data_IF_517477648511
#
_entry.id   IF_517477648511
#
_cell.length_a   1.000
_cell.length_b   1.000
_cell.length_c   1.000
_cell.angle_alpha   90.00
_cell.angle_beta   90.00
_cell.angle_gamma   90.00
#
_symmetry.space_group_name_H-M   'P 1'
#
loop_
_entity.id
_entity.type
_entity.pdbx_description
1 polymer ?
#
# COMPACT_ATOMS: atom_id res chain seq x y z
N UNK A 1 -6.54 -2.66 -22.37
CA UNK A 1 -6.26 -4.11 -21.32
C UNK A 1 -5.05 -4.06 -21.48
N UNK A 2 -5.04 -4.38 -19.37
CA UNK A 2 -3.10 -4.39 -19.13
C UNK A 2 -3.00 -5.86 -19.26
N UNK A 3 -2.30 -6.35 -20.68
CA UNK A 3 -2.43 -7.83 -20.45
C UNK A 3 -0.94 -8.05 -20.31
N UNK A 4 -0.49 -8.62 -18.97
CA UNK A 4 1.10 -9.50 -18.69
C UNK A 4 1.38 -10.05 -20.24
N UNK A 5 2.29 -10.57 -20.81
CA UNK A 5 2.80 -11.05 -21.74
C UNK A 5 3.37 -12.83 -21.61
N UNK A 6 2.57 -13.11 -21.93
CA UNK A 6 2.60 -15.01 -21.56
C UNK A 6 3.20 -15.88 -21.59
N UNK A 7 4.41 -15.66 -22.36
CA UNK A 7 5.15 -16.52 -22.93
C UNK A 7 6.75 -16.78 -22.17
N UNK A 8 7.17 -14.75 -21.85
CA UNK A 8 8.16 -15.17 -21.46
C UNK A 8 8.17 -15.19 -19.31
N UNK A 9 7.37 -15.52 -19.36
CA UNK A 9 6.40 -15.51 -17.54
C UNK A 9 7.14 -17.12 -17.29
N UNK A 10 6.87 -18.21 -17.90
CA UNK A 10 7.07 -19.36 -17.40
C UNK A 10 8.96 -20.13 -17.10
N UNK A 11 9.40 -19.02 -17.97
CA UNK A 11 11.00 -19.25 -17.57
C UNK A 11 11.70 -18.53 -17.03
N UNK A 12 10.87 -17.32 -16.51
CA UNK A 12 11.16 -16.39 -15.58
C UNK A 12 10.68 -16.39 -14.18
N UNK A 13 9.20 -17.11 -14.02
CA UNK A 13 8.79 -17.71 -13.02
C UNK A 13 10.18 -19.10 -12.21
N UNK A 14 10.30 -20.00 -13.16
CA UNK A 14 10.99 -20.75 -12.77
C UNK A 14 12.74 -20.80 -12.03
N UNK A 15 12.95 -19.54 -12.88
CA UNK A 15 13.87 -18.90 -12.30
C UNK A 15 13.81 -18.13 -10.83
N UNK A 16 12.62 -16.97 -10.93
CA UNK A 16 12.55 -16.99 -9.86
C UNK A 16 12.34 -17.81 -8.27
N UNK A 17 11.82 -18.68 -8.71
CA UNK A 17 11.31 -19.65 -7.63
C UNK A 17 12.86 -20.79 -7.38
N UNK A 18 13.70 -20.56 -8.04
CA UNK A 18 15.29 -20.99 -7.92
C UNK A 18 15.88 -20.06 -6.86
N UNK A 19 15.68 -18.53 -7.19
CA UNK A 19 16.63 -17.37 -6.17
C UNK A 19 15.68 -17.55 -4.97
N UNK A 20 14.30 -17.64 -5.03
CA UNK A 20 13.72 -17.58 -3.52
C UNK A 20 13.92 -18.73 -2.94
N UNK A 21 13.95 -20.40 -3.40
CA UNK A 21 14.60 -21.15 -2.23
C UNK A 21 16.25 -21.03 -2.00
N UNK A 22 17.07 -20.42 -2.48
CA UNK A 22 18.15 -20.02 -2.60
C UNK A 22 18.42 -19.07 -0.93
N UNK A 23 17.68 -17.79 -1.58
CA UNK A 23 17.28 -16.58 -0.07
C UNK A 23 16.95 -17.57 1.48
N UNK A 24 15.82 -18.03 1.37
CA UNK A 24 15.40 -19.10 2.28
C UNK A 24 16.31 -19.79 2.87
N UNK A 25 17.74 -20.19 1.95
CA UNK A 25 18.22 -21.40 2.63
C UNK A 25 19.65 -20.47 3.21
N UNK A 26 19.75 -19.27 2.67
CA UNK A 26 20.86 -18.48 3.21
C UNK A 26 20.10 -17.59 4.47
N UNK A 27 19.18 -17.75 4.62
CA UNK A 27 18.34 -16.62 5.51
C UNK A 27 18.67 -17.68 7.16
N UNK A 28 17.94 -18.97 6.67
CA UNK A 28 17.90 -20.57 7.33
C UNK A 28 19.18 -20.43 7.99
N UNK A 29 20.54 -20.51 6.85
CA UNK A 29 21.68 -20.75 7.67
C UNK A 29 23.28 -19.83 8.22
N UNK A 30 22.45 -18.42 7.50
CA UNK A 30 23.04 -17.55 8.07
C UNK A 30 22.86 -16.75 9.20
N UNK A 31 21.52 -16.30 8.59
CA UNK A 31 20.86 -14.86 9.43
C UNK A 31 20.44 -15.51 10.58
N UNK A 32 19.63 -16.47 10.43
CA UNK A 32 18.43 -16.88 11.63
C UNK A 32 19.62 -17.51 12.90
N UNK A 33 20.61 -18.34 12.64
CA UNK A 33 21.36 -18.55 13.51
C UNK A 33 21.59 -17.13 14.63
N UNK A 34 22.01 -16.48 14.16
CA UNK A 34 22.95 -14.97 14.60
C UNK A 34 21.51 -14.37 14.86
N UNK A 35 20.35 -14.08 14.47
CA UNK A 35 19.78 -13.48 15.18
C UNK A 35 18.98 -14.22 16.39
N UNK A 36 18.99 -15.36 16.56
CA UNK A 36 18.79 -16.07 17.66
C UNK A 36 19.80 -16.14 18.49
N UNK A 37 21.45 -16.00 18.24
CA UNK A 37 22.24 -15.36 19.50
C UNK A 37 22.22 -14.44 19.83
N UNK A 38 21.94 -13.27 19.05
CA UNK A 38 21.83 -11.93 19.66
C UNK A 38 20.16 -11.55 20.45
N UNK A 39 19.59 -12.47 20.14
CA UNK A 39 17.62 -12.27 20.92
C UNK A 39 17.20 -11.42 19.98
N UNK A 40 18.06 -10.75 18.83
CA UNK A 40 17.28 -10.02 17.74
C UNK A 40 15.61 -9.73 17.87
N UNK A 41 15.23 -10.71 17.82
CA UNK A 41 13.58 -11.04 17.78
C UNK A 41 12.91 -10.68 18.96
N UNK A 42 13.51 -9.89 20.46
CA UNK A 42 13.28 -9.36 21.18
C UNK A 42 12.74 -8.18 21.39
N UNK A 43 13.72 -7.89 20.14
CA UNK A 43 13.95 -5.88 19.84
C UNK A 43 13.39 -4.96 18.48
N UNK A 44 13.53 -6.11 17.66
CA UNK A 44 13.08 -5.89 16.22
C UNK A 44 11.82 -6.50 15.48
N UNK A 45 11.76 -7.81 15.44
CA UNK A 45 10.84 -8.22 15.16
C UNK A 45 10.74 -10.25 15.19
N UNK A 46 9.65 -10.87 14.98
CA UNK A 46 9.85 -11.95 14.88
C UNK A 46 10.51 -12.70 13.77
N UNK A 47 11.21 -14.21 13.28
CA UNK A 47 11.71 -14.61 12.24
C UNK A 47 10.58 -14.62 11.09
N UNK A 48 11.63 -14.30 10.44
CA UNK A 48 10.75 -14.43 8.80
C UNK A 48 10.27 -16.30 8.18
N UNK A 49 9.12 -16.51 8.16
CA UNK A 49 8.85 -17.48 7.55
C UNK A 49 8.61 -18.04 6.43
N UNK A 50 8.32 -18.83 5.35
CA UNK A 50 8.39 -19.25 4.07
C UNK A 50 7.22 -18.54 3.72
N UNK A 51 6.16 -17.62 4.48
CA UNK A 51 5.23 -17.14 3.49
C UNK A 51 6.04 -15.60 3.07
N UNK A 52 6.87 -14.98 3.82
CA UNK A 52 7.40 -13.50 3.97
C UNK A 52 8.57 -13.98 2.59
N UNK A 53 8.51 -14.86 2.28
CA UNK A 53 9.48 -15.03 0.75
C UNK A 53 8.81 -15.68 -0.15
N UNK A 54 7.42 -16.56 -0.08
CA UNK A 54 6.41 -16.83 -0.92
C UNK A 54 5.44 -16.05 -1.25
N UNK A 55 5.00 -14.90 -0.80
CA UNK A 55 4.20 -13.91 -0.81
C UNK A 55 4.06 -13.14 -2.14
N UNK A 56 2.87 -13.40 -3.13
CA UNK A 56 2.75 -12.05 -4.29
C UNK A 56 3.44 -10.68 -3.63
N UNK A 57 4.14 -9.60 -4.24
CA UNK A 57 4.35 -8.54 -4.46
C UNK A 57 2.88 -7.77 -3.80
N UNK A 58 3.30 -6.88 -2.82
CA UNK A 58 2.51 -5.98 -2.16
C UNK A 58 2.48 -4.79 -2.23
N UNK A 59 1.27 -4.31 -2.75
CA UNK A 59 1.40 -2.54 -2.87
C UNK A 59 0.58 -2.10 -2.08
N UNK A 60 1.04 -1.12 -1.59
CA UNK A 60 0.12 0.13 -0.16
C UNK A 60 -0.30 1.16 -0.87
N UNK A 61 -1.12 1.57 -0.88
CA UNK A 61 -1.77 2.77 -1.17
C UNK A 61 -2.35 3.68 -0.13
N UNK A 62 -1.10 4.71 0.17
CA UNK A 62 -1.46 5.61 1.28
C UNK A 62 -1.72 6.93 0.82
N UNK A 63 -2.37 8.05 2.01
CA UNK A 63 -2.68 9.27 1.17
C UNK A 63 -3.94 9.77 2.64
N UNK A 64 -4.22 10.63 2.52
CA UNK A 64 -5.17 11.89 3.35
C UNK A 64 -6.75 11.35 2.62
N UNK A 65 -7.62 11.20 3.41
CA UNK A 65 -9.00 11.60 2.95
C UNK A 65 -9.71 11.78 1.85
N UNK A 66 -10.19 11.12 0.72
CA UNK A 66 -11.07 11.68 0.08
C UNK A 66 -10.07 11.68 -1.38
N UNK A 67 -8.72 11.33 -1.32
CA UNK A 67 -7.48 11.58 -2.19
C UNK A 67 -7.51 10.61 -3.67
N UNK A 68 -8.89 9.34 -3.16
CA UNK A 68 -8.82 8.45 -4.17
C UNK A 68 -8.76 7.25 -3.78
N UNK A 69 -8.05 6.63 -3.35
CA UNK A 69 -7.05 5.27 -2.64
C UNK A 69 -8.09 4.30 -3.78
N UNK A 70 -9.29 4.29 -2.70
CA UNK A 70 -10.56 3.03 -3.00
C UNK A 70 -10.70 3.56 -4.76
N UNK A 71 -10.99 4.30 -5.21
CA UNK A 71 -11.26 5.02 -6.39
C UNK A 71 -9.90 3.97 -7.74
N UNK A 72 -8.70 4.51 -7.35
CA UNK A 72 -8.00 4.47 -8.20
C UNK A 72 -7.37 2.68 -8.21
N UNK A 73 -7.74 2.44 -7.04
CA UNK A 73 -7.90 0.32 -6.89
C UNK A 73 -8.45 -0.33 -8.22
N UNK A 74 -10.26 0.55 -7.73
CA UNK A 74 -11.40 0.45 -8.74
C UNK A 74 -11.13 0.29 -10.40
N UNK A 75 -10.54 1.49 -10.23
CA UNK A 75 -9.83 1.94 -11.66
C UNK A 75 -8.61 0.63 -12.18
N UNK A 76 -7.44 0.25 -11.34
CA UNK A 76 -6.75 -0.80 -11.94
C UNK A 76 -7.60 -1.99 -11.96
N UNK A 77 -8.42 -2.16 -11.13
CA UNK A 77 -9.14 -3.60 -11.33
C UNK A 77 -10.30 -3.60 -12.51
N UNK A 78 -10.62 -2.34 -13.07
CA UNK A 78 -11.91 -1.90 -13.80
C UNK A 78 -12.98 -3.04 -13.27
N UNK A 79 -13.30 -3.10 -12.03
CA UNK A 79 -14.40 -3.70 -11.79
C UNK A 79 -14.28 -3.21 -10.13
N UNK A 80 -15.74 -3.18 -9.30
CA UNK A 80 -15.40 -3.01 -8.33
C UNK A 80 -15.04 -4.31 -6.98
N UNK A 81 -14.51 -4.23 -6.52
CA UNK A 81 -14.29 -5.63 -5.33
C UNK A 81 -15.00 -5.55 -3.82
N UNK A 82 -15.39 -7.05 -3.37
CA UNK A 82 -16.26 -7.21 -2.29
C UNK A 82 -15.66 -6.38 -1.01
N UNK A 83 -17.04 -5.64 -0.40
CA UNK A 83 -16.93 -4.77 0.34
C UNK A 83 -16.43 -3.32 0.31
N UNK A 84 -15.94 -2.84 -1.21
CA UNK A 84 -15.90 -1.50 -1.38
C UNK A 84 -16.52 -0.38 -1.06
N UNK A 85 -16.39 0.75 -0.45
CA UNK A 85 -17.63 1.81 -0.17
C UNK A 85 -16.48 2.86 -0.71
N UNK A 86 -17.13 3.65 -1.80
CA UNK A 86 -17.00 4.90 -2.36
C UNK A 86 -17.88 6.03 -1.94
N UNK A 87 -17.78 6.42 -0.85
CA UNK A 87 -18.34 7.72 -0.43
C UNK A 87 -17.62 8.97 -0.17
N UNK A 88 -18.38 10.61 -0.57
CA UNK A 88 -17.61 11.63 0.20
C UNK A 88 -17.22 11.60 1.53
N UNK A 89 -18.16 11.17 2.41
CA UNK A 89 -18.28 10.63 4.31
C UNK A 89 -16.99 9.57 3.76
N UNK A 90 -16.01 9.77 5.55
CA UNK A 90 -15.19 9.17 5.78
C UNK A 90 -15.99 7.51 5.71
N UNK A 91 -15.52 6.75 4.96
CA UNK A 91 -16.10 5.46 3.58
C UNK A 91 -15.11 4.54 4.57
N UNK A 92 -13.70 4.43 4.55
CA UNK A 92 -12.56 3.63 4.64
C UNK A 92 -11.95 4.43 5.95
N UNK A 93 -12.61 3.28 7.03
CA UNK A 93 -11.94 3.46 8.71
C UNK A 93 -11.13 2.01 8.69
N UNK A 94 -10.77 1.55 7.64
CA UNK A 94 -10.38 -0.25 7.91
C UNK A 94 -9.58 -0.49 6.97
N UNK A 95 -8.26 -1.04 6.79
CA UNK A 95 -7.48 -1.76 6.60
C UNK A 95 -7.94 -2.62 5.17
N UNK A 96 -7.73 -2.79 4.23
CA UNK A 96 -8.44 -3.24 3.15
C UNK A 96 -6.97 -4.68 2.36
N UNK A 97 -6.83 -5.54 2.46
CA UNK A 97 -6.12 -6.50 1.88
C UNK A 97 -7.05 -6.67 0.33
N UNK A 98 -6.32 -6.91 -0.69
CA UNK A 98 -7.49 -7.29 -2.11
C UNK A 98 -6.31 -8.46 -2.76
N UNK A 99 -6.84 -9.56 -2.77
CA UNK A 99 -6.21 -10.66 -2.90
C UNK A 99 -6.97 -11.51 -4.36
N UNK A 100 -6.30 -12.54 -5.26
CA UNK A 100 -6.94 -13.06 -6.07
C UNK A 100 -7.19 -14.49 -5.16
N UNK A 101 -8.77 -14.89 -5.51
CA UNK A 101 -9.58 -15.90 -5.20
C UNK A 101 -10.12 -16.36 -6.43
N UNK A 102 -10.54 -17.84 -5.97
CA UNK A 102 -11.50 -18.01 -7.30
C UNK A 102 -12.92 -17.84 -7.11
N UNK A 103 -13.27 -16.86 -5.86
CA UNK A 103 -14.53 -17.35 -5.34
C UNK A 103 -14.47 -15.27 -4.32
N UNK A 104 -15.79 -14.51 -4.83
CA UNK A 104 -15.70 -13.33 -4.12
C UNK A 104 -15.80 -13.52 -2.97
N UNK A 105 -15.24 -12.91 -1.87
CA UNK A 105 -15.48 -13.07 -0.54
C UNK A 105 -15.01 -11.65 0.24
N UNK A 106 -15.12 -11.37 1.35
CA UNK A 106 -14.74 -10.59 2.20
C UNK A 106 -14.29 -11.09 3.59
N UNK A 107 -13.14 -11.83 3.98
CA UNK A 107 -12.67 -12.26 5.32
C UNK A 107 -12.29 -11.54 5.98
N UNK A 108 -13.26 -11.12 7.47
CA UNK A 108 -12.54 -10.42 8.49
C UNK A 108 -11.48 -11.19 9.17
N UNK A 109 -10.50 -9.93 9.69
CA UNK A 109 -8.85 -10.11 10.10
C UNK A 109 -8.48 -10.89 11.24
N UNK A 110 -9.98 -11.24 12.12
CA UNK A 110 -9.85 -12.40 12.98
C UNK A 110 -9.44 -13.64 12.16
N UNK A 111 -10.47 -13.91 11.24
CA UNK A 111 -9.85 -15.39 10.16
C UNK A 111 -8.18 -14.95 9.05
N UNK A 112 -8.07 -13.78 8.71
CA UNK A 112 -6.89 -13.74 8.31
C UNK A 112 -5.71 -14.21 8.70
N UNK A 113 -5.66 -13.73 10.52
CA UNK A 113 -5.03 -14.11 11.16
C UNK A 113 -4.16 -15.69 11.41
N UNK A 114 -4.94 -16.36 11.41
CA UNK A 114 -4.71 -17.55 11.63
C UNK A 114 -5.08 -18.38 10.43
N UNK A 115 -5.16 -17.79 9.22
CA UNK A 115 -5.04 -18.77 8.03
C UNK A 115 -3.36 -18.82 7.33
N UNK A 116 -3.18 -20.03 7.74
CA UNK A 116 -1.88 -20.24 7.54
C UNK A 116 -1.27 -19.76 5.98
N UNK A 117 -1.98 -19.58 5.21
CA UNK A 117 -1.95 -19.87 3.46
C UNK A 117 -1.75 -17.92 3.30
N UNK A 118 -1.80 -17.49 4.54
CA UNK A 118 -1.63 -15.68 4.34
C UNK A 118 -0.17 -15.22 5.46
N UNK A 119 0.16 -13.97 4.52
CA UNK A 119 1.47 -13.39 5.66
C UNK A 119 0.54 -12.78 6.51
N UNK A 120 -0.51 -12.63 7.39
CA UNK A 120 -0.84 -11.68 8.12
C UNK A 120 -1.27 -11.98 9.49
N UNK A 121 -0.27 -13.55 10.20
CA UNK A 121 -0.06 -14.06 11.10
C UNK A 121 0.05 -13.01 12.40
N UNK A 122 0.97 -12.48 12.11
CA UNK A 122 2.04 -11.78 12.86
C UNK A 122 0.87 -9.93 13.12
N UNK A 123 0.34 -9.61 12.09
CA UNK A 123 -0.90 -8.63 12.57
C UNK A 123 -1.95 -8.57 13.62
N UNK A 124 -1.63 -10.15 14.42
CA UNK A 124 -2.68 -10.18 15.64
C UNK A 124 -2.15 -9.84 16.73
N UNK A 125 -1.28 -9.37 16.29
CA UNK A 125 -0.26 -8.44 17.83
C UNK A 125 -0.74 -7.22 18.31
N UNK A 126 -1.29 -6.69 17.24
CA UNK A 126 -2.10 -5.33 17.51
C UNK A 126 -3.80 -5.47 17.80
N UNK A 127 -4.20 -6.42 18.65
CA UNK A 127 -5.13 -7.09 19.34
C UNK A 127 -6.36 -6.65 18.43
N UNK A 128 -7.64 -7.08 19.28
CA UNK A 128 -9.36 -7.46 18.24
C UNK A 128 -9.73 -6.12 17.73
N UNK A 129 -9.05 -4.64 18.39
CA UNK A 129 -9.46 -3.62 17.97
C UNK A 129 -9.19 -3.59 16.14
N UNK A 130 -7.45 -3.89 16.49
CA UNK A 130 -7.02 -3.48 14.84
C UNK A 130 -7.60 -4.50 13.69
N UNK A 131 -8.15 -5.53 14.34
CA UNK A 131 -8.66 -6.79 13.82
C UNK A 131 -9.94 -6.96 13.31
N UNK A 132 -10.79 -5.97 13.67
CA UNK A 132 -11.89 -5.78 13.33
C UNK A 132 -12.21 -4.66 11.98
N UNK A 133 -11.01 -3.89 12.27
CA UNK A 133 -10.91 -2.79 11.19
C UNK A 133 -9.57 -3.01 10.03
N UNK A 134 -9.60 -4.44 9.55
CA UNK A 134 -8.89 -5.54 8.87
C UNK A 134 -9.43 -6.45 8.03
N UNK A 135 -9.54 -5.91 6.82
CA UNK A 135 -10.42 -6.83 5.88
C UNK A 135 -9.45 -7.98 5.18
N UNK A 136 -10.01 -8.42 4.36
CA UNK A 136 -9.42 -8.79 2.90
C UNK A 136 -10.63 -9.11 2.23
N UNK A 137 -10.53 -8.49 1.03
CA UNK A 137 -11.63 -8.78 -0.22
C UNK A 137 -10.72 -9.58 -1.39
N UNK A 138 -11.36 -10.65 -1.06
CA UNK A 138 -10.91 -11.83 -2.04
C UNK A 138 -11.71 -11.75 -3.57
N UNK A 139 -11.11 -11.62 -4.73
CA UNK A 139 -12.17 -11.80 -5.92
C UNK A 139 -10.92 -12.44 -7.22
N UNK A 140 -11.61 -12.83 -8.13
CA UNK A 140 -10.95 -13.23 -9.23
C UNK A 140 -10.34 -12.18 -9.95
N UNK A 141 -9.00 -12.00 -10.23
CA UNK A 141 -8.91 -10.71 -11.20
C UNK A 141 -7.41 -11.13 -11.77
N UNK A 142 -7.59 -11.03 -13.33
CA UNK A 142 -5.91 -11.05 -13.89
C UNK A 142 -4.90 -10.09 -13.10
N UNK A 143 -5.06 -8.85 -12.23
CA UNK A 143 -4.04 -8.00 -11.97
C UNK A 143 -3.71 -8.89 -10.42
N UNK A 144 -4.30 -9.18 -9.50
CA UNK A 144 -4.37 -9.93 -8.61
C UNK A 144 -3.64 -11.27 -8.73
N UNK A 145 -3.62 -12.13 -10.01
CA UNK A 145 -2.99 -13.11 -10.08
C UNK A 145 -1.39 -12.49 -9.56
N UNK A 146 -0.65 -11.89 -9.82
CA UNK A 146 0.39 -11.11 -10.09
C UNK A 146 0.74 -10.43 -8.77
N UNK A 147 0.05 -9.70 -8.02
CA UNK A 147 0.27 -8.82 -6.61
C UNK A 147 -1.26 -9.01 -5.76
N UNK A 148 -1.06 -8.37 -4.36
CA UNK A 148 -1.59 -8.22 -3.53
C UNK A 148 -1.99 -6.96 -3.54
N UNK A 149 -3.11 -6.26 -3.51
CA UNK A 149 -3.27 -4.24 -2.81
C UNK A 149 -3.60 -4.27 -1.75
N UNK A 150 -3.30 -3.38 -0.99
CA UNK A 150 -3.59 -2.61 0.22
C UNK A 150 -4.05 -1.64 0.48
N UNK A 151 -5.12 -1.27 0.22
CA UNK A 151 -6.24 -0.25 0.99
C UNK A 151 -6.25 0.38 2.46
N UNK A 152 -5.24 1.45 2.67
CA UNK A 152 -5.08 1.73 3.35
C UNK A 152 -6.37 2.93 4.19
N UNK A 153 -7.01 3.34 5.14
CA UNK A 153 -7.65 4.41 6.16
C UNK A 153 -7.11 5.30 5.42
N UNK A 154 -8.12 6.87 5.24
CA UNK A 154 -7.81 7.83 5.10
C UNK A 154 -7.29 8.35 6.34
N UNK A 155 -6.18 9.04 6.23
CA UNK A 155 -5.48 10.12 7.17
C UNK A 155 -6.48 10.97 7.36
N UNK A 156 -6.91 11.48 8.87
CA UNK A 156 -7.60 12.85 8.67
C UNK A 156 -6.50 13.89 9.65
N UNK A 157 -6.81 14.78 9.18
CA UNK A 157 -5.96 15.99 9.77
C UNK A 157 -6.88 16.46 10.88
N UNK A 158 -5.62 16.64 12.13
CA UNK A 158 -5.82 17.28 13.32
C UNK A 158 -6.43 15.81 14.13
N UNK A 159 -6.40 15.14 14.30
CA UNK A 159 -6.88 13.90 14.89
C UNK A 159 -5.53 13.17 15.46
N UNK A 160 -5.25 12.64 16.78
CA UNK A 160 -4.28 11.76 17.58
C UNK A 160 -4.61 10.31 17.15
N UNK A 161 -3.77 9.55 15.91
CA UNK A 161 -4.43 8.61 15.45
C UNK A 161 -4.52 7.27 16.35
N UNK A 162 -4.00 7.14 17.68
CA UNK A 162 -4.31 6.25 18.22
C UNK A 162 -5.24 6.05 19.05
N UNK A 163 -5.60 7.43 19.77
CA UNK A 163 -6.39 7.55 20.52
C UNK A 163 -7.70 7.61 19.96
N UNK A 164 -7.95 7.48 19.04
CA UNK A 164 -9.36 7.80 18.58
C UNK A 164 -9.55 6.46 17.70
N UNK A 165 -8.48 5.67 17.48
CA UNK A 165 -8.73 4.62 16.34
C UNK A 165 -8.83 3.37 17.92
N UNK A 166 -8.12 3.25 18.79
CA UNK A 166 -7.70 2.23 19.97
C UNK A 166 -6.90 1.17 19.39
N UNK A 167 -6.14 1.23 18.56
CA UNK A 167 -4.80 0.69 18.27
C UNK A 167 -3.63 1.50 17.51
N UNK A 168 -2.53 1.13 17.62
CA UNK A 168 -1.29 1.23 16.98
C UNK A 168 -1.52 1.39 15.99
N UNK A 169 -1.40 2.18 14.88
CA UNK A 169 -1.89 3.30 13.32
C UNK A 169 -0.56 2.89 13.21
N UNK A 170 0.57 3.16 13.62
CA UNK A 170 1.65 3.79 13.03
C UNK A 170 2.54 2.50 13.32
N UNK A 171 2.25 1.68 13.75
CA UNK A 171 2.86 0.28 13.70
C UNK A 171 2.46 -0.87 12.68
N UNK A 172 1.01 -0.73 12.46
CA UNK A 172 0.40 -1.61 11.63
C UNK A 172 1.09 -0.92 10.09
N UNK A 173 1.25 0.41 9.73
CA UNK A 173 1.27 0.82 8.93
C UNK A 173 2.94 0.62 8.40
N UNK A 174 3.66 0.57 9.59
CA UNK A 174 5.19 0.43 9.48
C UNK A 174 5.05 -0.89 9.18
N UNK A 175 4.27 -1.69 9.74
CA UNK A 175 4.49 -3.38 9.00
C UNK A 175 4.55 -3.85 8.00
N UNK A 176 3.30 -2.86 7.27
CA UNK A 176 2.83 -2.99 5.84
C UNK A 176 3.85 -2.82 5.08
N UNK A 177 4.93 -1.51 5.17
CA UNK A 177 5.67 -0.62 4.88
C UNK A 177 7.13 -1.43 4.70
N UNK A 178 7.64 -2.14 5.83
CA UNK A 178 8.81 -3.06 5.45
C UNK A 178 8.78 -3.77 4.56
N UNK A 179 7.26 -4.29 4.60
CA UNK A 179 6.90 -5.87 3.67
C UNK A 179 6.51 -5.33 1.92
N UNK A 180 5.57 -4.33 1.96
CA UNK A 180 5.26 -3.83 0.53
C UNK A 180 6.59 -3.79 -0.40
N UNK A 181 6.27 -3.69 -1.30
CA UNK A 181 7.50 -3.78 -2.76
C UNK A 181 6.94 -2.54 -3.53
N UNK A 182 5.64 -1.76 -3.63
CA UNK A 182 5.33 -0.89 -3.52
C UNK A 182 4.73 -0.06 -2.78
N UNK A 183 5.05 1.76 -2.75
CA UNK A 183 4.43 2.48 -1.69
C UNK A 183 3.77 3.30 -2.39
N UNK A 184 2.38 3.65 -3.04
CA UNK A 184 1.90 4.75 -3.63
C UNK A 184 1.46 5.43 -2.77
N UNK A 185 1.49 7.21 -2.86
CA UNK A 185 1.39 8.18 -2.03
C UNK A 185 0.90 8.96 -2.96
N UNK A 186 -0.80 8.86 -2.68
CA UNK A 186 -1.73 9.41 -3.22
C UNK A 186 -2.35 10.91 -2.83
N UNK A 187 -2.06 11.95 -3.22
CA UNK A 187 -2.55 13.61 -3.48
C UNK A 187 -3.58 13.66 -4.08
N UNK A 188 -4.19 14.97 -3.44
CA UNK A 188 -5.30 15.34 -4.53
C UNK A 188 -4.77 16.89 -4.82
N UNK A 189 -5.37 16.90 -6.51
CA UNK A 189 -5.22 18.01 -7.05
C UNK A 189 -5.21 19.50 -6.53
N UNK A 190 -6.93 19.16 -6.44
CA UNK A 190 -7.82 20.47 -5.82
C UNK A 190 -7.69 20.38 -4.33
N UNK A 191 -7.44 20.07 -3.59
CA UNK A 191 -6.85 19.97 -2.19
C UNK A 191 -5.47 19.50 -1.95
N UNK A 192 -4.62 20.13 -2.29
CA UNK A 192 -3.07 19.62 -1.78
C UNK A 192 -3.09 20.30 0.01
N UNK A 193 -3.69 19.37 0.97
CA UNK A 193 -3.31 19.87 2.30
C UNK A 193 -2.57 18.54 2.86
N UNK A 194 -1.38 19.31 3.47
CA UNK A 194 -0.07 18.55 3.98
C UNK A 194 -0.14 18.58 5.50
N UNK A 195 -0.84 17.88 6.13
CA UNK A 195 -1.11 18.13 7.71
C UNK A 195 0.20 17.36 8.48
N UNK A 196 0.41 18.31 9.55
CA UNK A 196 1.70 17.68 10.36
C UNK A 196 1.24 15.63 10.78
N UNK A 197 0.35 15.18 10.84
CA UNK A 197 -0.06 13.84 10.70
C UNK A 197 0.65 13.13 9.84
N UNK A 198 0.11 13.55 8.35
CA UNK A 198 0.22 12.88 6.81
C UNK A 198 2.09 13.11 6.92
N UNK A 199 3.11 14.10 7.49
CA UNK A 199 4.44 14.69 7.25
C UNK A 199 5.02 13.44 8.57
N UNK A 200 4.69 13.20 9.77
CA UNK A 200 4.70 12.38 10.40
C UNK A 200 5.14 10.78 9.81
N UNK A 201 4.07 10.55 9.08
CA UNK A 201 3.70 9.21 8.46
C UNK A 201 4.43 8.68 7.26
N UNK A 202 4.90 9.81 6.61
CA UNK A 202 5.81 10.10 5.93
C UNK A 202 7.45 9.68 6.59
N UNK A 203 7.51 10.03 7.31
CA UNK A 203 8.91 9.54 7.90
C UNK A 203 8.99 8.89 8.80
N UNK A 204 7.92 7.50 9.01
CA UNK A 204 8.11 6.12 9.30
C UNK A 204 7.62 5.06 8.20
N UNK A 205 7.99 6.03 6.69
CA UNK A 205 8.71 5.50 5.60
C UNK A 205 10.07 5.70 5.66
N UNK A 206 10.74 6.34 6.28
CA UNK A 206 12.44 6.53 5.63
C UNK A 206 12.83 4.97 6.00
N UNK A 207 13.67 4.96 4.88
CA UNK A 207 14.56 3.74 4.82
C UNK A 207 13.31 2.61 3.44
N UNK A 208 12.37 2.95 3.10
CA UNK A 208 12.04 2.70 1.88
C UNK A 208 11.58 3.46 1.11
N UNK A 209 12.54 5.00 0.94
CA UNK A 209 12.07 5.74 0.18
C UNK A 209 12.07 5.38 -1.55
N UNK A 210 12.52 4.37 -1.43
CA UNK A 210 13.06 3.30 -3.45
C UNK A 210 11.62 2.87 -3.66
N UNK A 211 11.04 2.54 -2.45
CA UNK A 211 9.47 1.87 -2.65
C UNK A 211 8.63 2.49 -2.68
N UNK A 212 8.96 3.90 -2.77
CA UNK A 212 8.05 5.46 -2.82
C UNK A 212 7.47 5.69 -4.44
N UNK A 213 6.51 5.60 -4.89
CA UNK A 213 5.67 6.35 -5.86
C UNK A 213 4.73 6.98 -6.15
N UNK A 214 4.66 8.68 -6.28
CA UNK A 214 3.62 9.61 -5.88
C UNK A 214 3.12 10.13 -6.73
N UNK A 215 1.61 10.00 -6.76
CA UNK A 215 0.51 10.44 -7.77
C UNK A 215 -0.51 11.32 -7.33
N UNK A 216 -0.51 12.36 -7.99
CA UNK A 216 -0.87 13.82 -8.08
C UNK A 216 -2.30 13.69 -8.61
N UNK A 217 -3.38 12.65 -8.00
CA UNK A 217 -4.57 12.28 -8.68
C UNK A 217 -5.73 13.90 -8.65
N UNK A 218 -6.69 13.63 -9.29
CA UNK A 218 -7.46 14.74 -9.88
C UNK A 218 -6.85 15.97 -10.51
N UNK A 219 -5.91 15.88 -11.26
CA UNK A 219 -5.12 17.02 -11.88
C UNK A 219 -6.31 17.31 -13.01
N UNK A 220 -7.43 16.81 -13.28
CA UNK A 220 -8.36 17.56 -14.14
C UNK A 220 -9.45 18.27 -13.60
N UNK A 221 -9.16 18.58 -12.02
CA UNK A 221 -10.20 19.45 -11.50
C UNK A 221 -9.81 20.77 -11.32
N UNK A 222 -8.01 21.06 -11.83
CA UNK A 222 -7.69 22.30 -12.04
C UNK A 222 -7.17 22.92 -13.34
N UNK A 223 -6.69 24.04 -13.31
CA UNK A 223 -6.42 24.05 -14.81
C UNK A 223 -4.61 24.34 -14.94
N UNK A 224 -4.13 24.55 -15.72
CA UNK A 224 -2.88 24.37 -16.05
C UNK A 224 -2.14 24.95 -15.28
N UNK A 225 -2.30 26.13 -14.96
CA UNK A 225 -1.46 27.22 -14.08
C UNK A 225 -1.64 26.66 -12.46
N UNK A 226 -2.70 26.31 -11.78
CA UNK A 226 -2.92 25.81 -10.67
C UNK A 226 -2.24 24.56 -10.61
N UNK A 227 -2.36 23.61 -11.61
CA UNK A 227 -1.56 22.50 -11.87
C UNK A 227 -0.26 22.36 -11.39
N UNK A 228 1.03 23.63 -12.07
CA UNK A 228 1.95 24.14 -12.20
C UNK A 228 2.20 24.17 -10.50
N UNK A 229 1.22 25.08 -9.80
CA UNK A 229 1.46 25.75 -8.62
C UNK A 229 1.07 24.41 -7.55
N UNK A 230 0.58 23.80 -7.82
CA UNK A 230 0.41 22.41 -6.95
C UNK A 230 1.70 20.97 -6.64
N UNK A 231 1.97 21.34 -7.64
CA UNK A 231 3.03 20.26 -8.57
C UNK A 231 4.38 20.97 -7.74
N UNK A 232 5.01 21.99 -7.72
CA UNK A 232 5.61 23.00 -7.08
C UNK A 232 5.70 22.81 -5.60
N UNK A 233 4.53 23.23 -5.04
CA UNK A 233 4.44 22.66 -3.72
C UNK A 233 4.73 21.78 -3.32
N UNK A 234 4.00 20.85 -3.81
CA UNK A 234 4.08 19.00 -3.33
C UNK A 234 5.69 19.02 -3.69
N UNK A 235 6.40 18.89 -4.91
CA UNK A 235 7.85 18.55 -4.46
C UNK A 235 8.80 19.50 -3.63
N UNK A 236 8.34 20.70 -3.07
CA UNK A 236 9.22 21.16 -1.74
C UNK A 236 9.05 20.25 -0.92
N UNK A 237 7.37 19.81 -0.90
CA UNK A 237 7.15 19.18 0.70
C UNK A 237 7.70 18.04 0.82
N UNK A 238 7.80 17.31 -0.40
CA UNK A 238 8.60 16.03 -0.91
C UNK A 238 10.13 16.22 -0.46
N UNK A 239 10.96 16.99 -0.62
CA UNK A 239 12.01 17.33 -0.92
C UNK A 239 12.78 17.96 0.49
N UNK A 240 11.54 18.39 1.53
CA UNK A 240 11.73 18.50 2.95
C UNK A 240 11.80 17.24 3.51
N UNK A 241 11.14 16.23 3.16
CA UNK A 241 11.01 14.89 3.96
C UNK A 241 11.42 13.83 3.66
N UNK A 242 11.39 13.52 2.23
CA UNK A 242 12.13 12.26 2.03
C UNK A 242 13.77 12.21 1.98
N UNK A 243 14.28 13.44 2.14
CA UNK A 243 15.72 13.89 2.29
C UNK A 243 16.04 13.03 1.42
N UNK A 244 15.96 12.41 0.42
CA UNK A 244 16.53 12.09 -1.05
C UNK A 244 17.01 12.71 -1.68
N UNK A 245 18.62 12.29 -2.00
CA UNK A 245 18.83 13.14 -2.92
C UNK A 245 18.35 13.10 -4.52
N UNK A 246 18.04 11.94 -4.81
CA UNK A 246 16.83 11.66 -6.10
C UNK A 246 15.53 12.29 -6.40
N UNK A 247 15.52 13.18 -7.11
CA UNK A 247 13.96 13.10 -7.30
C UNK A 247 13.09 12.25 -7.32
N UNK A 248 11.94 12.28 -6.56
CA UNK A 248 10.84 11.18 -7.44
C UNK A 248 10.10 11.18 -8.10
N UNK A 249 9.94 10.21 -8.92
CA UNK A 249 8.61 10.63 -10.19
C UNK A 249 7.60 10.60 -9.67
N UNK A 250 6.79 11.94 -9.71
CA UNK A 250 5.35 12.35 -9.40
C UNK A 250 4.65 11.68 -10.62
N UNK A 251 3.26 11.01 -10.78
CA UNK A 251 2.62 10.68 -11.68
C UNK A 251 1.19 11.36 -11.67
N UNK A 252 1.14 12.44 -12.46
CA UNK A 252 0.04 13.14 -12.57
C UNK A 252 -0.88 12.90 -13.65
N UNK A 253 -2.17 13.26 -13.15
CA UNK A 253 -3.27 12.49 -13.93
C UNK A 253 -5.14 11.94 -13.17
N UNK A 254 -5.42 11.86 -13.88
CA UNK A 254 -6.96 11.78 -12.94
C UNK A 254 -7.20 9.96 -13.24
N UNK A 255 -7.18 9.38 -12.12
CA UNK A 255 -7.39 7.83 -12.00
C UNK A 255 -8.97 7.43 -11.99
N UNK A 256 -9.83 7.57 -12.75
CA UNK A 256 -10.84 7.07 -12.74
C UNK A 256 -11.82 6.88 -13.78
N UNK A 257 -12.93 6.07 -13.65
CA UNK A 257 -13.48 5.97 -15.28
C UNK A 257 -14.69 6.90 -15.26
N UNK A 258 -14.39 7.89 -14.72
CA UNK A 258 -15.14 9.47 -15.12
C UNK A 258 -14.79 10.08 -16.41
N UNK A 259 -15.25 10.96 -16.98
CA UNK A 259 -14.80 11.92 -18.47
C UNK A 259 -14.24 13.09 -16.99
N UNK A 260 -12.99 13.61 -18.03
CA UNK A 260 -12.50 14.45 -17.53
C UNK A 260 -13.00 15.70 -17.83
N UNK A 261 -12.58 16.44 -16.74
CA UNK A 261 -13.44 18.11 -16.55
C UNK A 261 -12.66 18.76 -17.36
N UNK A 262 -11.55 19.02 -17.51
CA UNK A 262 -10.77 20.16 -18.10
C UNK A 262 -10.00 18.92 -18.84
N UNK A 263 -10.21 19.05 -20.37
CA UNK A 263 -9.55 18.05 -21.24
C UNK A 263 -7.88 18.71 -21.79
N UNK A 264 -7.83 19.97 -21.34
CA UNK A 264 -6.59 20.90 -21.79
C UNK A 264 -5.29 20.20 -21.04
N UNK A 265 -5.24 19.30 -20.35
CA UNK A 265 -4.14 18.74 -19.98
C UNK A 265 -3.68 17.37 -20.47
N UNK A 266 -4.74 17.13 -21.19
CA UNK A 266 -4.60 15.49 -22.43
C UNK A 266 -3.66 15.84 -23.46
N UNK A 267 -2.61 14.89 -23.22
CA UNK A 267 -1.24 15.31 -24.11
C UNK A 267 -1.32 13.32 -24.99
#
# INVERSE_FOLDING_TARGET
MFTFKGKTDKKRKELNKTVTEQLKIVYRTKLLPLEAKYKFHHFHGPPLDDLDFDAKPMIMLVGQYSTGKTSFIRYLLQRDYPGIRIGPEPTTDSFITIMNSKNEQVLPGNALVIDPEKPFKTLSRFGNNFLHRFNCAEMPSSVLEGLTIIDTPGILSGSNFDMDRGYDFNGVLKWFTDRADRIILLFDANKLDISDEFRGLIEHMRGHQEKVRIVLNKADMIDNQQLMRVYGALMWFIGKILHVPEVERVYIGTFWDRPLRFSLNKR
#
